data_IF_830159376884
#
_entry.id   IF_830159376884
#
_cell.length_a   1.000
_cell.length_b   1.000
_cell.length_c   1.000
_cell.angle_alpha   90.00
_cell.angle_beta   90.00
_cell.angle_gamma   90.00
#
_symmetry.space_group_name_H-M   'P 1'
#
loop_
_entity.id
_entity.type
_entity.pdbx_description
1 polymer ?
#
# COMPACT_ATOMS: atom_id res chain seq x y z
N UNK A 1 -1.24 -19.18 -9.93
CA UNK A 1 -0.91 -19.94 -8.58
C UNK A 1 -0.22 -18.92 -7.98
N UNK A 2 -0.62 -18.70 -6.27
CA UNK A 2 0.61 -17.69 -5.99
C UNK A 2 0.46 -18.29 -4.59
N UNK A 3 1.44 -18.26 -3.53
CA UNK A 3 2.41 -18.95 -2.54
C UNK A 3 3.29 -17.77 -2.02
N UNK A 4 2.46 -17.26 -0.72
CA UNK A 4 2.95 -16.24 -0.14
C UNK A 4 3.71 -16.79 1.18
N UNK A 5 4.67 -15.90 1.72
CA UNK A 5 5.50 -15.95 2.81
C UNK A 5 5.18 -14.75 3.02
N UNK A 6 4.36 -14.60 4.32
CA UNK A 6 3.98 -13.50 5.32
C UNK A 6 4.45 -13.40 6.75
N UNK A 7 5.15 -12.75 6.57
CA UNK A 7 6.12 -12.08 8.08
C UNK A 7 5.15 -11.09 8.52
N UNK A 8 4.82 -9.79 7.85
CA UNK A 8 4.00 -8.83 8.82
C UNK A 8 2.20 -8.89 8.74
N UNK A 9 2.13 -8.90 9.10
CA UNK A 9 -0.09 -8.84 9.55
C UNK A 9 -0.64 -9.83 8.80
N UNK A 10 -0.45 -11.24 9.34
CA UNK A 10 -1.43 -12.55 8.35
C UNK A 10 -2.88 -12.32 8.76
N UNK A 11 -3.23 -11.58 9.84
CA UNK A 11 -4.67 -11.68 9.91
C UNK A 11 -5.74 -10.43 9.38
N UNK A 12 -4.91 -9.21 8.54
CA UNK A 12 -5.81 -8.75 7.93
C UNK A 12 -5.43 -8.58 6.63
N UNK A 13 -4.56 -8.96 6.06
CA UNK A 13 -3.89 -9.17 4.76
C UNK A 13 -4.85 -9.84 3.89
N UNK A 14 -5.93 -10.07 3.59
CA UNK A 14 -6.68 -10.08 2.58
C UNK A 14 -6.31 -9.53 1.59
N UNK A 15 -5.86 -10.29 0.32
CA UNK A 15 -5.46 -10.26 -1.12
C UNK A 15 -6.74 -10.77 -1.63
N UNK A 16 -7.18 -9.64 -2.66
CA UNK A 16 -6.72 -8.95 -3.13
C UNK A 16 -6.78 -7.59 -2.51
N UNK A 17 -6.12 -6.72 -1.82
CA UNK A 17 -6.26 -5.30 -1.21
C UNK A 17 -7.40 -4.47 -1.96
N UNK A 18 -8.34 -3.95 -1.48
CA UNK A 18 -8.72 -2.75 -2.11
C UNK A 18 -8.61 -1.48 -1.64
N UNK A 19 -8.20 -0.31 -2.04
CA UNK A 19 -8.37 1.07 -1.66
C UNK A 19 -8.59 1.56 -2.72
N UNK A 20 -9.11 2.89 -2.45
CA UNK A 20 -9.64 4.35 -2.96
C UNK A 20 -9.72 5.64 -2.17
N UNK A 21 -9.30 6.59 -3.04
CA UNK A 21 -9.86 7.73 -1.84
C UNK A 21 -11.10 7.72 -1.70
N UNK A 22 -11.82 9.00 -0.69
CA UNK A 22 -12.92 8.67 0.00
C UNK A 22 -14.17 8.93 -1.39
N UNK A 23 -14.10 9.27 -2.17
CA UNK A 23 -14.43 9.83 -3.10
C UNK A 23 -14.85 8.59 -4.25
N UNK A 24 -14.07 7.69 -4.19
CA UNK A 24 -13.75 6.09 -5.07
C UNK A 24 -13.29 5.34 -4.17
N UNK A 25 -13.48 4.55 -3.41
CA UNK A 25 -12.81 3.60 -2.05
C UNK A 25 -12.72 2.81 -2.80
N UNK A 26 -13.07 1.99 -4.06
CA UNK A 26 -12.41 0.67 -4.71
C UNK A 26 -11.93 0.84 -6.15
N UNK A 27 -11.27 2.15 -5.91
CA UNK A 27 -10.67 2.18 -7.27
C UNK A 27 -9.52 1.48 -7.38
N UNK A 28 -9.00 0.96 -6.94
CA UNK A 28 -7.42 0.65 -7.18
C UNK A 28 -7.62 -1.03 -6.31
N UNK A 29 -6.80 -2.22 -7.25
CA UNK A 29 -6.83 -3.47 -6.78
C UNK A 29 -5.87 -3.87 -6.22
N UNK A 30 -4.72 -4.47 -5.43
CA UNK A 30 -3.90 -4.75 -5.70
C UNK A 30 -3.75 -6.11 -5.54
N UNK A 31 -2.51 -6.58 -6.11
CA UNK A 31 -1.91 -8.57 -5.67
C UNK A 31 -0.49 -7.77 -5.25
N UNK A 32 -0.03 -8.28 -3.98
CA UNK A 32 0.97 -7.92 -3.64
C UNK A 32 1.84 -8.92 -2.98
N UNK A 33 3.40 -9.00 -3.18
CA UNK A 33 4.00 -10.00 -2.49
C UNK A 33 5.23 -9.66 -2.05
N UNK A 34 6.05 -8.90 -0.23
CA UNK A 34 6.78 -8.78 -0.24
C UNK A 34 6.36 -7.68 1.34
N UNK A 35 7.48 -7.06 1.52
CA UNK A 35 7.77 -5.99 2.69
C UNK A 35 7.96 -5.05 2.26
N UNK A 36 7.24 -3.80 2.52
CA UNK A 36 7.70 -2.43 2.15
C UNK A 36 8.22 -1.95 3.69
N UNK A 37 9.71 -1.97 4.17
CA UNK A 37 9.95 -1.55 5.16
C UNK A 37 9.49 -0.16 5.90
N UNK A 38 9.84 0.98 4.85
CA UNK A 38 8.80 2.16 5.10
C UNK A 38 7.78 2.27 5.06
N UNK A 39 6.92 2.11 4.97
CA UNK A 39 5.58 2.31 4.71
C UNK A 39 5.04 2.91 6.11
N UNK A 40 5.59 3.26 7.67
CA UNK A 40 5.19 4.13 8.13
C UNK A 40 5.47 5.51 7.88
N UNK A 41 6.82 5.83 7.32
CA UNK A 41 7.42 7.03 7.28
C UNK A 41 6.71 7.34 5.94
N UNK A 42 5.57 6.73 4.59
CA UNK A 42 5.05 6.87 3.51
C UNK A 42 4.06 7.32 4.09
N UNK A 43 3.35 6.60 4.75
CA UNK A 43 2.29 7.11 5.67
C UNK A 43 2.06 8.55 6.12
N UNK A 44 3.21 8.34 6.94
CA UNK A 44 3.28 9.96 7.23
C UNK A 44 3.28 10.97 6.51
N UNK A 45 4.05 11.09 5.20
CA UNK A 45 4.39 11.65 4.10
C UNK A 45 2.84 11.90 3.53
N UNK A 46 2.31 10.88 3.30
CA UNK A 46 0.62 11.15 2.55
C UNK A 46 -0.06 12.17 3.42
N UNK A 47 0.14 11.26 4.54
CA UNK A 47 -1.19 12.31 5.59
C UNK A 47 -0.61 13.66 5.62
N UNK A 48 0.82 14.25 5.90
CA UNK A 48 1.37 15.56 5.55
C UNK A 48 0.99 16.62 4.15
N UNK A 49 1.47 15.50 3.09
CA UNK A 49 1.31 16.25 1.79
C UNK A 49 -0.17 16.12 1.35
N UNK A 50 -0.85 15.20 1.72
CA UNK A 50 -2.34 15.30 0.69
C UNK A 50 -3.30 15.02 1.61
N UNK A 51 -3.13 14.69 2.89
CA UNK A 51 -4.14 14.20 4.05
C UNK A 51 -4.81 13.07 4.03
N UNK A 52 -4.12 12.04 3.20
CA UNK A 52 -4.32 10.72 2.94
C UNK A 52 -5.02 9.94 3.93
N UNK A 53 -6.11 8.97 3.63
CA UNK A 53 -6.86 8.44 5.44
C UNK A 53 -6.72 6.80 5.36
N UNK A 54 -5.66 6.19 5.53
CA UNK A 54 -5.78 4.67 6.23
C UNK A 54 -6.91 4.23 6.86
N UNK A 55 -7.50 2.57 6.36
CA UNK A 55 -8.30 2.02 7.40
C UNK A 55 -7.44 1.01 8.02
N UNK A 56 -5.99 0.29 7.32
CA UNK A 56 -5.62 -0.59 7.86
C UNK A 56 -4.35 -0.16 8.40
N UNK A 57 -3.52 -0.83 9.20
CA UNK A 57 -2.23 -0.70 9.32
C UNK A 57 -1.34 -1.66 8.60
N UNK A 58 -1.70 -2.46 7.30
CA UNK A 58 -0.82 -2.69 6.52
C UNK A 58 -0.26 -1.75 5.81
N UNK A 59 0.93 -2.63 4.97
CA UNK A 59 1.81 -1.37 4.22
C UNK A 59 1.12 -1.44 2.97
N UNK A 60 0.20 -2.44 2.51
CA UNK A 60 -0.34 -2.57 1.13
C UNK A 60 -1.26 -1.15 1.03
N UNK A 61 -1.88 -0.61 1.77
CA UNK A 61 -2.38 0.67 1.69
C UNK A 61 -1.71 1.99 1.34
N UNK A 62 -0.17 2.01 2.31
CA UNK A 62 0.59 3.11 1.31
C UNK A 62 1.09 2.65 0.07
N UNK A 63 0.92 1.50 -0.69
CA UNK A 63 1.66 1.60 -2.03
C UNK A 63 0.47 2.29 -2.47
N UNK A 64 -0.95 1.79 -2.47
CA UNK A 64 -1.90 2.33 -3.24
C UNK A 64 -1.93 3.76 -3.35
N UNK A 65 -1.87 4.33 -1.84
CA UNK A 65 -1.82 5.32 -1.46
C UNK A 65 -0.90 6.58 -1.93
N UNK A 66 0.50 6.00 -1.97
CA UNK A 66 1.28 6.52 -2.41
C UNK A 66 1.27 6.36 -4.21
N UNK A 67 0.72 5.44 -4.95
CA UNK A 67 0.82 5.22 -6.52
C UNK A 67 -0.39 6.41 -6.93
N UNK A 68 -1.75 6.94 -6.06
CA UNK A 68 -2.61 7.85 -6.54
C UNK A 68 -2.23 9.22 -6.46
N UNK A 69 -1.08 9.32 -5.44
CA UNK A 69 -0.75 10.63 -5.33
C UNK A 69 0.67 11.10 -5.93
N UNK A 70 1.37 10.23 -5.86
CA UNK A 70 2.68 10.38 -6.84
C UNK A 70 2.73 9.79 -7.80
N UNK A 71 1.57 8.64 -8.19
CA UNK A 71 1.99 8.20 -9.63
C UNK A 71 3.04 6.99 -9.78
N UNK A 72 3.82 6.90 -10.61
CA UNK A 72 5.00 5.91 -10.80
C UNK A 72 6.04 6.31 -10.11
N UNK A 73 5.99 7.93 -9.75
CA UNK A 73 7.45 8.14 -8.72
C UNK A 73 7.10 7.67 -7.29
N UNK A 74 5.93 7.24 -7.04
CA UNK A 74 6.12 6.03 -6.03
C UNK A 74 7.16 5.34 -5.65
N UNK A 75 7.02 4.33 -7.35
CA UNK A 75 8.25 3.27 -6.34
C UNK A 75 9.97 4.11 -6.54
N UNK A 76 10.10 4.80 -6.60
CA UNK A 76 11.27 5.50 -5.75
C UNK A 76 11.52 6.08 -4.65
N UNK A 77 10.64 5.82 -4.23
CA UNK A 77 10.14 6.30 -2.90
C UNK A 77 9.93 4.97 -1.80
N UNK A 78 9.86 4.10 -2.42
CA UNK A 78 9.80 2.31 -1.51
C UNK A 78 10.86 2.05 -1.08
N UNK A 79 10.79 1.31 0.02
CA UNK A 79 12.18 0.52 0.50
C UNK A 79 11.85 -0.94 0.85
N UNK A 80 12.05 -1.80 0.41
CA UNK A 80 11.50 -3.26 0.73
C UNK A 80 12.09 -4.08 -0.43
N UNK A 81 11.41 -5.24 -0.48
CA UNK A 81 11.74 -6.42 -1.31
C UNK A 81 10.27 -6.70 -1.70
N UNK A 82 9.68 -6.62 -2.73
CA UNK A 82 8.39 -6.30 -3.16
C UNK A 82 8.36 -6.58 -5.17
N UNK A 83 6.87 -7.71 -5.19
CA UNK A 83 6.13 -7.32 -6.41
C UNK A 83 4.87 -7.30 -6.61
N UNK A 84 4.14 -6.62 -7.21
CA UNK A 84 3.05 -6.42 -7.21
C UNK A 84 2.20 -6.23 -8.40
N UNK A 85 0.72 -6.14 -8.78
CA UNK A 85 -0.04 -5.71 -10.26
C UNK A 85 -1.37 -5.30 -9.40
#
# INVERSE_FOLDING_TARGET
>A
GFNRLSIIDIAHSHQPLRWGPPETPDRYVLVFNGEIYNYLELREALRSEFGAVFHTDGDGEAILAAYHHWGTDALNRLRGMFAFA
#
